data_IF_373398665571
#
_entry.id   IF_373398665571
#
_cell.length_a   1.000
_cell.length_b   1.000
_cell.length_c   1.000
_cell.angle_alpha   90.00
_cell.angle_beta   90.00
_cell.angle_gamma   90.00
#
_symmetry.space_group_name_H-M   'P 1'
#
loop_
_entity.id
_entity.type
_entity.pdbx_description
1 polymer ?
#
# COMPACT_ATOMS: atom_id res chain seq x y z
N UNK A 1 -52.08 14.01 8.17
CA UNK A 1 -51.92 12.55 8.80
C UNK A 1 -51.72 12.06 6.88
N UNK A 2 -50.63 12.37 6.60
CA UNK A 2 -50.23 11.44 5.14
C UNK A 2 -48.69 12.01 4.58
N UNK A 3 -47.98 12.54 5.78
CA UNK A 3 -46.24 12.65 5.49
C UNK A 3 -45.71 11.80 6.13
N UNK A 4 -46.25 10.28 6.89
CA UNK A 4 -45.36 9.95 7.44
C UNK A 4 -45.16 8.48 6.40
N UNK A 5 -45.25 8.33 4.96
CA UNK A 5 -45.26 6.87 4.60
C UNK A 5 -44.84 7.04 3.95
N UNK A 6 -43.30 7.74 3.53
CA UNK A 6 -42.34 8.08 2.63
C UNK A 6 -41.28 8.21 3.21
N UNK A 7 -40.47 6.85 3.93
CA UNK A 7 -39.04 7.29 4.24
C UNK A 7 -38.38 6.17 3.36
N UNK A 8 -38.32 6.64 1.80
CA UNK A 8 -37.79 5.49 0.65
C UNK A 8 -36.56 5.49 1.08
N UNK A 9 -35.76 4.41 0.57
CA UNK A 9 -34.55 4.67 0.40
C UNK A 9 -33.72 5.73 -0.26
N UNK A 10 -32.46 6.17 0.87
CA UNK A 10 -31.80 7.42 0.41
C UNK A 10 -30.78 7.19 -0.69
N UNK A 11 -31.12 7.64 -1.73
CA UNK A 11 -29.37 7.48 -2.94
C UNK A 11 -28.60 8.28 -2.06
N UNK A 12 -27.31 7.89 -1.63
CA UNK A 12 -25.96 8.17 -1.84
C UNK A 12 -25.01 7.48 -2.01
N UNK A 13 -25.00 8.39 -3.36
CA UNK A 13 -23.47 7.75 -4.39
C UNK A 13 -22.20 7.97 -3.28
N UNK A 14 -21.32 7.21 -3.38
CA UNK A 14 -19.96 8.31 -3.55
C UNK A 14 -19.28 9.64 -4.01
N UNK A 15 -19.47 10.18 -3.32
CA UNK A 15 -18.82 11.47 -3.26
C UNK A 15 -17.66 11.41 -3.92
N UNK A 16 -17.06 11.57 -5.08
CA UNK A 16 -16.05 11.33 -5.72
C UNK A 16 -15.27 12.63 -5.62
N UNK A 17 -14.15 12.67 -5.20
CA UNK A 17 -13.62 13.58 -5.27
C UNK A 17 -12.99 13.71 -3.53
N UNK A 18 -13.43 12.90 -2.36
CA UNK A 18 -12.61 12.91 -2.02
C UNK A 18 -12.81 10.98 -0.82
N UNK A 19 -13.13 10.36 -1.46
CA UNK A 19 -12.98 9.44 -1.82
C UNK A 19 -12.79 8.10 -2.58
N UNK A 20 -11.09 8.20 -3.32
CA UNK A 20 -11.10 7.51 -4.41
C UNK A 20 -10.93 6.02 -4.58
N UNK A 21 -11.56 5.57 -3.49
CA UNK A 21 -11.55 3.81 -3.65
C UNK A 21 -12.56 3.52 -3.60
N UNK A 22 -14.02 4.14 -3.61
CA UNK A 22 -15.08 3.89 -3.67
C UNK A 22 -16.14 3.29 -5.16
N UNK A 23 -15.12 2.83 -5.97
CA UNK A 23 -15.55 3.00 -7.27
C UNK A 23 -15.66 1.20 -7.63
N UNK A 24 -14.79 0.85 -6.61
CA UNK A 24 -14.16 -0.86 -7.43
C UNK A 24 -15.17 -1.90 -5.99
N UNK A 25 -15.97 -1.14 -5.12
CA UNK A 25 -17.25 -2.04 -3.78
C UNK A 25 -18.17 -2.04 -4.65
N UNK A 26 -18.85 -3.23 -4.18
CA UNK A 26 -20.79 -3.27 -4.44
C UNK A 26 -20.79 -2.79 -3.29
N UNK A 27 -20.20 -2.82 -1.91
CA UNK A 27 -21.00 -2.58 -0.94
C UNK A 27 -19.91 -1.73 0.23
N UNK A 28 -20.31 -0.57 1.08
CA UNK A 28 -19.75 -0.20 2.42
C UNK A 28 -20.25 -0.34 3.51
N UNK A 29 -19.27 -0.60 4.75
CA UNK A 29 -20.24 -0.62 5.71
C UNK A 29 -19.41 0.20 6.73
N UNK A 30 -20.15 1.33 7.08
CA UNK A 30 -19.43 1.87 8.44
C UNK A 30 -19.96 1.09 9.93
N UNK A 31 -18.50 0.80 10.57
CA UNK A 31 -18.34 0.18 11.62
C UNK A 31 -18.04 0.63 12.97
N UNK A 32 -17.96 0.37 14.12
CA UNK A 32 -17.42 0.87 15.00
C UNK A 32 -17.16 -0.40 16.47
N UNK A 33 -15.78 -0.20 16.67
CA UNK A 33 -15.08 -1.72 17.31
C UNK A 33 -15.83 -1.07 18.90
N UNK A 34 -16.89 -0.15 18.74
CA UNK A 34 -18.00 -0.40 20.07
C UNK A 34 -18.89 -1.29 20.00
N UNK A 35 -19.08 -1.62 18.37
CA UNK A 35 -20.31 -2.97 18.43
C UNK A 35 -20.08 -3.98 19.06
N UNK A 36 -20.43 -4.86 19.51
CA UNK A 36 -20.55 -6.32 19.88
C UNK A 36 -19.86 -7.33 18.86
N UNK A 37 -18.94 -7.93 19.57
CA UNK A 37 -18.30 -8.56 18.93
C UNK A 37 -18.67 -9.48 18.50
N UNK A 38 -19.99 -10.18 18.47
CA UNK A 38 -20.89 -11.12 18.08
C UNK A 38 -21.35 -10.70 16.89
N UNK A 39 -21.54 -9.45 16.91
CA UNK A 39 -22.43 -9.14 15.26
C UNK A 39 -20.99 -8.61 14.74
N UNK A 40 -19.39 -7.68 14.86
CA UNK A 40 -19.10 -7.80 13.90
C UNK A 40 -18.25 -9.62 13.45
N UNK A 41 -18.40 -10.17 14.14
CA UNK A 41 -17.87 -11.22 13.51
C UNK A 41 -18.55 -11.98 12.52
N UNK A 42 -19.90 -11.43 12.74
CA UNK A 42 -20.44 -12.28 11.88
C UNK A 42 -20.81 -11.42 10.63
N UNK A 43 -20.75 -10.15 10.60
CA UNK A 43 -20.62 -9.33 9.73
C UNK A 43 -19.35 -9.82 8.65
N UNK A 44 -17.85 -9.73 9.41
CA UNK A 44 -16.92 -10.14 8.77
C UNK A 44 -16.74 -11.51 7.76
N UNK A 45 -17.47 -12.62 8.74
CA UNK A 45 -17.86 -13.93 8.28
C UNK A 45 -18.56 -13.90 6.94
N UNK A 46 -20.25 -13.14 7.17
CA UNK A 46 -20.78 -13.11 5.90
C UNK A 46 -19.86 -12.21 4.42
N UNK A 47 -18.95 -11.07 4.93
CA UNK A 47 -17.95 -10.76 4.04
C UNK A 47 -17.33 -12.10 3.02
N UNK A 48 -16.82 -12.99 3.94
CA UNK A 48 -16.20 -13.80 2.90
C UNK A 48 -17.12 -14.88 1.65
N UNK A 49 -18.40 -14.55 1.84
CA UNK A 49 -19.20 -14.80 0.97
C UNK A 49 -19.58 -14.33 -0.31
N UNK A 50 -19.05 -12.82 -0.34
CA UNK A 50 -19.05 -12.15 -1.35
C UNK A 50 -17.59 -12.10 -1.94
N UNK A 51 -17.46 -11.57 -3.26
CA UNK A 51 -16.18 -11.78 -4.36
C UNK A 51 -15.30 -10.71 -3.26
N UNK A 52 -14.11 -11.56 -3.96
CA UNK A 52 -13.13 -10.90 -2.59
C UNK A 52 -13.08 -8.93 -3.12
N UNK A 53 -12.47 -8.46 -1.95
CA UNK A 53 -12.45 -7.00 -2.25
C UNK A 53 -13.60 -6.37 -2.93
N UNK A 54 -15.03 -6.81 -2.94
CA UNK A 54 -16.47 -6.45 -2.55
C UNK A 54 -16.89 -5.59 -1.92
N UNK A 55 -16.76 -6.16 -0.44
CA UNK A 55 -17.05 -5.38 0.54
C UNK A 55 -15.92 -4.82 1.36
N UNK A 56 -16.41 -3.12 1.58
CA UNK A 56 -15.42 -2.19 2.10
C UNK A 56 -15.82 -2.24 3.75
N UNK A 57 -15.23 -2.73 4.66
CA UNK A 57 -15.51 -1.71 6.33
C UNK A 57 -14.52 -0.81 6.44
N UNK A 58 -15.15 0.25 7.03
CA UNK A 58 -15.25 1.42 7.64
C UNK A 58 -15.33 1.93 8.63
N UNK A 59 -14.21 2.24 9.32
CA UNK A 59 -13.86 3.09 10.54
C UNK A 59 -13.79 4.22 10.82
N UNK A 60 -14.21 5.19 11.58
CA UNK A 60 -14.04 6.63 11.76
C UNK A 60 -12.26 6.87 12.03
N UNK A 61 -12.26 6.03 12.98
CA UNK A 61 -11.08 6.59 13.69
C UNK A 61 -9.97 5.55 14.40
N UNK A 62 -9.17 6.39 14.92
CA UNK A 62 -8.21 5.45 16.12
C UNK A 62 -8.09 6.52 17.06
N UNK A 63 -7.82 6.12 18.59
CA UNK A 63 -7.24 6.54 19.65
C UNK A 63 -5.58 6.88 19.04
N UNK A 64 -4.86 7.61 19.05
CA UNK A 64 -3.55 8.36 19.10
C UNK A 64 -2.82 7.34 19.61
N UNK A 65 -1.45 6.75 18.56
CA UNK A 65 -0.75 6.06 18.83
C UNK A 65 -1.28 4.28 19.24
N UNK A 66 -2.87 4.64 19.15
CA UNK A 66 -3.14 3.08 18.67
C UNK A 66 -3.94 2.59 18.07
N UNK A 67 -3.31 2.99 16.81
CA UNK A 67 -3.84 2.26 15.18
C UNK A 67 -3.53 0.81 15.50
N UNK A 68 -2.22 0.05 15.95
CA UNK A 68 -2.60 -1.13 15.77
C UNK A 68 -3.15 -2.20 16.61
N UNK A 69 -3.55 -1.11 17.84
CA UNK A 69 -4.48 -1.82 18.71
C UNK A 69 -5.69 -2.28 18.19
N UNK A 70 -6.54 -0.83 17.73
CA UNK A 70 -7.73 -1.22 16.62
C UNK A 70 -7.54 -2.27 15.50
N UNK A 71 -6.47 -2.31 14.40
CA UNK A 71 -6.27 -3.24 14.07
C UNK A 71 -6.41 -4.37 14.00
N UNK A 72 -5.31 -5.06 15.22
CA UNK A 72 -5.46 -5.83 15.81
C UNK A 72 -6.83 -6.50 16.33
N UNK A 73 -7.30 -5.74 16.99
CA UNK A 73 -8.47 -5.99 17.80
C UNK A 73 -9.42 -6.02 16.40
N UNK A 74 -9.97 -5.84 15.48
CA UNK A 74 -10.75 -6.24 14.17
C UNK A 74 -10.37 -6.92 13.57
N UNK A 75 -8.99 -7.19 12.96
CA UNK A 75 -8.35 -8.12 12.50
C UNK A 75 -8.53 -9.30 13.44
N UNK A 76 -8.93 -10.01 14.10
CA UNK A 76 -8.73 -10.64 15.50
C UNK A 76 -10.82 -11.21 15.50
N UNK A 77 -11.25 -10.76 15.15
CA UNK A 77 -12.67 -10.86 14.81
C UNK A 77 -12.90 -11.58 13.20
N UNK A 78 -12.10 -11.73 12.33
CA UNK A 78 -11.88 -12.03 11.27
C UNK A 78 -11.99 -13.57 11.22
N UNK A 79 -12.29 -14.31 10.00
CA UNK A 79 -12.85 -15.72 10.04
C UNK A 79 -11.18 -16.20 9.99
N UNK A 80 -10.31 -15.64 9.22
CA UNK A 80 -9.02 -15.64 9.45
C UNK A 80 -8.62 -14.44 9.47
N UNK A 81 -7.72 -13.86 10.40
CA UNK A 81 -6.73 -12.63 10.64
C UNK A 81 -5.88 -12.47 9.28
N UNK A 82 -5.17 -13.16 8.61
CA UNK A 82 -4.47 -13.01 7.86
C UNK A 82 -5.18 -12.63 6.40
N UNK A 83 -6.08 -13.00 6.16
CA UNK A 83 -6.99 -12.61 4.86
C UNK A 83 -6.98 -11.09 4.23
N UNK A 84 -6.32 -11.32 3.46
CA UNK A 84 -6.92 -9.94 2.31
C UNK A 84 -8.17 -9.95 1.25
N UNK A 85 -8.87 -10.96 2.05
CA UNK A 85 -10.45 -11.07 1.58
C UNK A 85 -11.26 -9.48 1.78
N UNK A 86 -11.11 -9.33 2.85
CA UNK A 86 -11.34 -7.99 3.90
C UNK A 86 -10.90 -6.99 3.65
N UNK A 87 -11.35 -5.89 3.15
CA UNK A 87 -11.09 -4.62 3.13
C UNK A 87 -11.88 -3.69 4.42
N UNK A 88 -10.32 -3.66 4.89
CA UNK A 88 -10.84 -2.45 6.50
C UNK A 88 -9.84 -1.63 6.37
N UNK A 89 -11.03 -0.24 6.19
CA UNK A 89 -10.25 0.98 6.03
C UNK A 89 -10.31 1.65 7.22
N UNK A 90 -9.26 3.13 7.37
CA UNK A 90 -9.60 3.68 8.87
C UNK A 90 -9.97 5.10 7.71
N UNK A 91 -11.45 5.87 7.67
CA UNK A 91 -11.95 6.91 6.72
C UNK A 91 -12.93 7.77 7.61
N UNK A 92 -12.27 8.68 8.19
CA UNK A 92 -13.50 10.27 8.82
C UNK A 92 -13.61 10.85 7.53
N UNK A 93 -13.15 10.79 6.82
CA UNK A 93 -14.14 11.96 5.33
C UNK A 93 -15.52 11.30 4.84
N UNK A 94 -15.35 9.62 4.48
CA UNK A 94 -16.53 8.88 4.59
C UNK A 94 -17.87 9.30 4.97
N UNK A 95 -17.19 8.84 6.89
CA UNK A 95 -17.91 9.30 8.25
C UNK A 95 -18.64 10.79 7.98
N UNK A 96 -17.87 11.89 7.72
CA UNK A 96 -18.24 12.89 7.93
C UNK A 96 -19.34 13.39 6.05
N UNK A 97 -19.43 12.79 5.83
CA UNK A 97 -19.41 12.91 4.09
C UNK A 97 -21.11 12.50 4.10
N UNK A 98 -21.12 11.05 4.62
CA UNK A 98 -22.56 10.50 4.62
C UNK A 98 -23.29 10.86 6.20
N UNK A 99 -22.44 12.02 6.95
CA UNK A 99 -23.11 12.37 8.23
C UNK A 99 -23.66 11.30 8.83
N UNK A 100 -22.61 10.16 8.82
CA UNK A 100 -22.66 8.91 10.17
C UNK A 100 -22.70 9.08 11.30
N UNK A 101 -24.00 9.10 12.24
CA UNK A 101 -23.59 9.47 13.71
C UNK A 101 -24.02 8.14 14.26
N UNK A 102 -24.31 7.02 14.10
CA UNK A 102 -24.65 5.94 14.41
C UNK A 102 -24.36 4.42 13.66
N UNK A 103 -23.87 3.35 14.10
CA UNK A 103 -23.26 2.09 13.13
C UNK A 103 -24.51 1.04 13.55
N UNK A 104 -24.56 0.00 12.51
CA UNK A 104 -23.85 -0.06 11.01
C UNK A 104 -24.62 0.26 10.20
N UNK A 105 -23.86 1.41 9.30
CA UNK A 105 -24.55 1.64 8.09
C UNK A 105 -24.00 1.32 6.79
N UNK A 106 -24.77 0.86 6.00
CA UNK A 106 -24.32 0.43 4.96
C UNK A 106 -25.05 1.04 3.08
N UNK A 107 -24.00 1.16 2.93
CA UNK A 107 -24.32 2.11 1.34
C UNK A 107 -23.96 0.25 0.84
N UNK A 108 -25.02 0.44 0.05
CA UNK A 108 -25.42 -0.82 -1.26
C UNK A 108 -25.50 -0.69 -2.83
N UNK A 109 -24.35 -0.61 -3.22
CA UNK A 109 -24.76 -0.15 -4.91
C UNK A 109 -25.37 -1.77 -5.54
N UNK A 110 -26.63 -1.21 -6.29
CA UNK A 110 -27.75 -1.67 -7.08
C UNK A 110 -27.81 -1.17 -8.68
N UNK A 111 -27.36 -1.71 -9.52
CA UNK A 111 -26.79 -1.31 -10.88
C UNK A 111 -25.58 -0.28 -10.44
N UNK A 112 -25.78 1.36 -11.45
CA UNK A 112 -24.83 2.06 -10.78
C UNK A 112 -25.31 2.90 -9.86
N UNK A 113 -26.19 2.81 -9.18
CA UNK A 113 -26.82 3.44 -8.02
C UNK A 113 -26.27 2.90 -6.93
N UNK A 114 -26.28 4.00 -5.74
CA UNK A 114 -25.83 3.53 -4.56
C UNK A 114 -27.20 3.85 -3.81
N UNK A 115 -27.78 3.10 -2.49
CA UNK A 115 -28.46 3.30 -1.76
C UNK A 115 -27.77 2.86 -0.18
N UNK A 116 -28.59 3.91 0.60
CA UNK A 116 -28.43 3.54 2.50
C UNK A 116 -29.18 3.12 3.02
N UNK A 117 -29.11 1.95 3.80
CA UNK A 117 -29.72 1.83 4.98
C UNK A 117 -28.94 1.56 6.06
N UNK A 118 -30.11 1.76 7.49
CA UNK A 118 -29.32 2.41 8.55
C UNK A 118 -29.85 0.64 9.83
N UNK A 119 -28.65 0.12 10.02
CA UNK A 119 -28.92 -0.60 11.11
C UNK A 119 -29.56 -2.09 10.54
N UNK A 120 -28.95 -2.98 9.50
CA UNK A 120 -29.57 -3.87 8.61
C UNK A 120 -28.81 -4.76 9.64
N UNK A 121 -29.59 -6.26 9.69
CA UNK A 121 -28.48 -7.30 11.13
C UNK A 121 -28.02 -8.01 9.75
N UNK A 122 -27.53 -8.27 8.57
CA UNK A 122 -26.65 -8.68 8.07
C UNK A 122 -26.25 -7.82 6.65
N UNK A 123 -25.00 -8.48 5.97
CA UNK A 123 -24.99 -7.72 4.40
C UNK A 123 -25.62 -8.21 3.71
N UNK A 124 -26.81 -9.57 4.05
CA UNK A 124 -27.58 -10.09 3.07
C UNK A 124 -28.70 -9.44 2.92
N UNK A 125 -29.26 -9.01 4.42
CA UNK A 125 -30.32 -7.97 5.04
C UNK A 125 -30.62 -6.80 3.82
N UNK A 126 -28.75 -6.22 4.21
CA UNK A 126 -28.72 -4.73 3.77
C UNK A 126 -29.06 -4.51 2.61
N UNK A 127 -28.44 -6.39 1.21
CA UNK A 127 -28.68 -5.84 0.15
C UNK A 127 -30.05 -6.20 -0.44
N UNK A 128 -30.47 -6.82 0.46
CA UNK A 128 -32.11 -7.29 -0.21
C UNK A 128 -33.16 -6.07 0.02
N UNK A 129 -32.62 -5.69 1.15
CA UNK A 129 -33.80 -4.72 1.53
C UNK A 129 -33.38 -3.46 0.49
N UNK A 130 -31.92 -3.13 -0.29
CA UNK A 130 -32.10 -1.89 -1.20
C UNK A 130 -32.64 -2.69 -2.52
N UNK A 131 -32.76 -3.65 -2.51
CA UNK A 131 -33.29 -4.51 -4.42
C UNK A 131 -34.90 -4.52 -3.96
N UNK A 132 -35.59 -5.06 -2.76
CA UNK A 132 -36.78 -4.98 -2.47
C UNK A 132 -37.57 -3.19 -1.93
N UNK A 133 -36.75 -2.59 -2.17
CA UNK A 133 -36.92 -0.80 -2.23
C UNK A 133 -37.33 -0.94 -1.02
N UNK A 134 -37.05 -1.41 0.63
CA UNK A 134 -37.36 -0.66 1.59
C UNK A 134 -37.97 -1.63 2.78
N UNK A 135 -38.09 -2.85 2.38
CA UNK A 135 -38.72 -3.77 3.14
C UNK A 135 -38.10 -3.56 4.59
N UNK A 136 -38.34 -3.35 5.78
CA UNK A 136 -37.46 -2.65 6.93
C UNK A 136 -37.06 -3.28 7.57
N UNK A 137 -35.89 -4.01 7.78
CA UNK A 137 -35.46 -5.19 8.67
C UNK A 137 -34.46 -3.89 9.81
N UNK A 138 -35.02 -3.35 10.41
CA UNK A 138 -34.23 -2.59 11.32
C UNK A 138 -33.21 -3.09 12.69
N UNK A 139 -32.32 -3.56 12.38
CA UNK A 139 -31.50 -3.83 13.55
C UNK A 139 -31.14 -2.60 14.08
N UNK A 140 -30.41 -2.93 15.79
CA UNK A 140 -29.70 -2.26 16.80
C UNK A 140 -28.68 -1.14 15.85
N UNK A 141 -28.99 0.31 16.12
CA UNK A 141 -27.90 1.64 16.00
C UNK A 141 -26.85 1.31 17.74
N UNK A 142 -25.70 1.19 17.04
CA UNK A 142 -24.40 1.66 18.20
C UNK A 142 -23.99 2.95 17.87
N UNK A 143 -23.61 3.51 19.00
CA UNK A 143 -22.49 4.63 19.03
C UNK A 143 -21.20 4.20 18.49
N UNK A 144 -20.75 5.42 17.90
CA UNK A 144 -19.22 5.47 17.15
C UNK A 144 -18.17 5.24 18.02
N UNK A 145 -17.28 4.17 18.67
CA UNK A 145 -16.58 4.48 19.61
C UNK A 145 -15.27 4.99 19.12
N UNK A 146 -15.19 5.28 18.52
CA UNK A 146 -13.27 5.69 18.22
C UNK A 146 -13.53 7.35 17.76
N UNK A 147 -12.46 8.62 18.04
CA UNK A 147 -12.97 9.60 17.83
C UNK A 147 -12.70 9.64 16.31
N UNK A 148 -12.94 11.23 15.85
CA UNK A 148 -12.79 11.83 14.20
C UNK A 148 -11.23 11.75 14.22
N UNK A 149 -10.87 10.96 13.48
CA UNK A 149 -9.85 11.59 13.52
C UNK A 149 -8.98 13.08 12.61
N UNK A 150 -9.72 13.39 12.27
CA UNK A 150 -9.72 14.63 11.90
C UNK A 150 -9.75 15.64 12.70
N UNK A 151 -10.69 15.98 13.65
CA UNK A 151 -10.91 16.35 14.73
C UNK A 151 -9.69 16.41 15.36
N UNK A 152 -9.08 15.33 15.63
CA UNK A 152 -8.19 15.21 16.31
C UNK A 152 -6.27 15.75 15.97
N UNK A 153 -6.47 15.66 14.33
CA UNK A 153 -5.41 15.95 13.41
C UNK A 153 -5.48 17.68 13.72
N UNK A 154 -6.67 18.40 13.40
CA UNK A 154 -7.12 19.87 13.62
C UNK A 154 -6.75 19.96 15.27
N UNK A 155 -7.34 19.82 15.91
CA UNK A 155 -6.36 20.27 17.43
C UNK A 155 -5.48 20.10 17.29
N UNK A 156 -4.62 18.77 17.27
CA UNK A 156 -2.95 19.17 17.15
C UNK A 156 -2.59 20.13 16.13
N UNK A 157 -2.67 20.24 15.08
CA UNK A 157 -2.95 21.08 14.10
C UNK A 157 -2.58 22.48 14.95
N UNK A 158 -3.69 22.86 15.42
CA UNK A 158 -3.98 24.31 15.95
C UNK A 158 -2.58 24.70 17.43
N UNK A 159 -2.03 23.32 17.96
CA UNK A 159 -1.68 23.32 19.19
C UNK A 159 0.08 22.97 18.63
N UNK A 160 0.68 22.95 17.72
CA UNK A 160 1.68 22.30 17.68
C UNK A 160 2.04 22.89 16.08
N UNK A 161 3.59 23.53 15.97
CA UNK A 161 4.12 24.01 14.95
C UNK A 161 4.83 22.66 13.91
N UNK A 162 3.95 22.56 13.02
CA UNK A 162 4.31 21.71 12.08
C UNK A 162 5.93 21.73 11.11
N UNK A 163 6.26 23.05 11.11
CA UNK A 163 7.43 23.47 10.30
C UNK A 163 8.31 22.64 10.54
N UNK A 164 8.53 23.08 11.46
CA UNK A 164 10.22 22.38 12.27
C UNK A 164 10.17 20.55 12.08
N UNK A 165 8.77 19.99 12.21
CA UNK A 165 9.18 18.54 12.01
C UNK A 165 9.17 18.16 10.69
N UNK A 166 8.20 18.94 10.03
CA UNK A 166 8.71 18.79 8.28
C UNK A 166 10.06 19.36 8.02
N UNK A 167 10.33 20.07 8.31
CA UNK A 167 11.72 20.70 8.48
C UNK A 167 12.73 19.09 8.17
N UNK A 168 12.78 18.87 9.48
CA UNK A 168 13.80 17.52 10.17
C UNK A 168 13.19 16.65 9.08
N UNK A 169 12.07 16.32 8.79
CA UNK A 169 11.68 15.22 8.17
C UNK A 169 11.71 15.19 6.67
N UNK A 170 11.98 16.37 6.20
CA UNK A 170 12.70 16.68 4.90
C UNK A 170 14.34 16.44 4.68
N UNK A 171 15.01 17.02 5.88
CA UNK A 171 16.73 16.88 6.04
C UNK A 171 16.56 15.35 6.54
N UNK A 172 15.48 14.50 6.77
CA UNK A 172 16.43 13.38 7.27
C UNK A 172 16.09 12.34 5.89
N UNK A 173 15.15 12.85 5.07
CA UNK A 173 15.32 12.01 3.75
C UNK A 173 16.22 12.63 3.31
N UNK A 174 16.28 13.85 2.49
CA UNK A 174 17.63 14.02 2.09
C UNK A 174 18.89 13.66 2.40
N UNK A 175 18.99 12.88 3.41
CA UNK A 175 20.34 12.38 4.40
C UNK A 175 20.26 10.96 3.88
N UNK A 176 18.78 10.33 3.60
CA UNK A 176 18.83 8.82 3.80
C UNK A 176 18.93 8.13 2.35
N UNK A 177 17.84 9.21 1.38
CA UNK A 177 17.90 8.58 0.05
C UNK A 177 19.11 8.74 -0.38
N UNK A 178 20.24 9.38 -0.63
CA UNK A 178 21.19 9.68 -1.01
C UNK A 178 22.23 8.66 -1.45
N UNK A 179 22.78 8.10 -2.91
CA UNK A 179 23.54 7.16 -3.03
C UNK A 179 24.32 6.79 -1.76
N UNK A 180 24.61 5.62 -1.78
CA UNK A 180 25.46 5.23 -0.45
C UNK A 180 27.10 4.93 -0.76
N UNK A 181 26.99 4.72 -1.92
CA UNK A 181 28.51 3.86 -2.57
C UNK A 181 28.31 4.15 -3.72
N UNK A 182 29.81 4.12 -4.63
CA UNK A 182 30.10 4.34 -6.01
C UNK A 182 30.52 2.72 -6.56
N UNK A 183 29.97 2.62 -7.71
CA UNK A 183 30.37 1.79 -8.79
C UNK A 183 31.19 2.34 -9.73
N UNK A 184 32.00 1.43 -9.99
CA UNK A 184 32.93 2.18 -11.24
C UNK A 184 31.92 1.93 -12.13
N UNK A 185 32.68 2.60 -13.34
CA UNK A 185 31.88 3.06 -14.71
C UNK A 185 33.23 1.63 -15.67
N UNK A 186 31.77 1.10 -16.43
CA UNK A 186 32.05 -0.39 -17.27
C UNK A 186 32.98 0.06 -18.21
N UNK A 187 34.10 -0.47 -18.54
CA UNK A 187 35.40 -0.44 -19.69
C UNK A 187 35.24 -0.65 -20.99
N UNK A 188 34.18 -2.04 -21.09
CA UNK A 188 33.65 -2.50 -22.20
C UNK A 188 32.23 -3.07 -21.67
N UNK A 189 31.74 -3.37 -22.97
CA UNK A 189 30.32 -4.27 -22.64
C UNK A 189 30.50 -5.38 -22.45
N UNK A 190 29.51 -6.56 -21.78
CA UNK A 190 29.58 -7.29 -20.83
C UNK A 190 28.70 -8.18 -20.24
N UNK A 191 28.16 -9.36 -20.47
CA UNK A 191 27.46 -9.63 -19.25
C UNK A 191 27.50 -11.01 -18.23
N UNK A 192 26.91 -10.53 -17.36
CA UNK A 192 27.66 -11.16 -16.07
C UNK A 192 26.03 -11.92 -15.71
N UNK A 193 26.24 -13.36 -14.98
CA UNK A 193 24.95 -13.72 -14.15
C UNK A 193 25.34 -14.15 -12.67
N UNK A 194 23.87 -13.67 -11.86
CA UNK A 194 24.56 -13.34 -10.58
C UNK A 194 22.97 -14.34 -9.89
N UNK A 195 23.33 -15.10 -9.09
CA UNK A 195 22.06 -16.17 -7.95
C UNK A 195 22.23 -15.08 -6.49
N UNK A 196 20.67 -14.57 -6.55
CA UNK A 196 20.71 -13.73 -5.06
C UNK A 196 20.48 -14.95 -4.44
N UNK A 197 21.23 -15.15 -3.47
CA UNK A 197 20.89 -16.16 -2.35
C UNK A 197 20.54 -15.36 -1.06
N UNK A 198 19.92 -15.59 0.39
CA UNK A 198 19.73 -15.83 1.31
C UNK A 198 20.39 -16.60 1.91
N UNK A 199 20.94 -16.54 2.97
CA UNK A 199 21.48 -17.66 3.88
C UNK A 199 20.23 -17.36 5.42
N UNK A 200 19.78 -18.33 5.79
CA UNK A 200 18.27 -18.44 6.27
C UNK A 200 19.27 -18.08 7.85
N UNK A 201 19.13 -17.12 8.87
CA UNK A 201 20.07 -16.84 10.42
C UNK A 201 20.06 -18.00 11.04
N UNK A 202 18.41 -18.07 11.63
CA UNK A 202 17.70 -19.37 12.10
C UNK A 202 17.12 -19.77 11.80
N UNK A 203 15.99 -21.15 12.68
CA UNK A 203 14.84 -21.57 12.33
C UNK A 203 13.76 -20.58 12.20
N UNK A 204 12.90 -20.37 11.18
CA UNK A 204 12.17 -20.06 10.85
C UNK A 204 10.85 -20.92 10.96
N UNK A 205 10.30 -20.48 11.51
CA UNK A 205 9.08 -21.22 12.27
C UNK A 205 7.76 -20.41 12.06
N UNK A 206 6.25 -21.37 11.48
CA UNK A 206 5.25 -20.79 11.39
C UNK A 206 3.91 -21.32 12.16
N UNK A 207 3.41 -20.91 12.57
CA UNK A 207 1.86 -21.25 13.50
C UNK A 207 1.50 -22.15 12.23
N UNK A 208 1.26 -23.89 12.22
CA UNK A 208 0.53 -24.48 11.42
C UNK A 208 -0.87 -24.13 11.35
N UNK A 209 -1.60 -25.07 10.00
CA UNK A 209 -2.82 -23.81 9.44
C UNK A 209 -3.98 -24.32 10.33
N UNK A 210 -3.81 -25.31 11.10
CA UNK A 210 -4.92 -26.05 12.22
C UNK A 210 -4.97 -25.46 13.50
N UNK A 211 -3.42 -24.24 13.77
CA UNK A 211 -3.44 -24.00 14.71
C UNK A 211 -2.70 -24.39 15.87
N UNK A 212 -2.59 -25.96 15.85
CA UNK A 212 -1.78 -27.06 16.48
C UNK A 212 -0.23 -27.03 16.42
N UNK A 213 0.48 -25.86 17.17
CA UNK A 213 1.79 -26.19 17.09
C UNK A 213 2.70 -25.23 15.66
N UNK A 214 3.73 -25.80 16.05
CA UNK A 214 4.41 -24.91 14.83
C UNK A 214 5.38 -25.79 13.90
N UNK A 215 5.30 -25.16 12.43
CA UNK A 215 6.14 -25.94 11.37
C UNK A 215 7.65 -25.19 11.06
N UNK A 216 8.12 -26.17 10.78
CA UNK A 216 9.55 -25.31 10.32
C UNK A 216 9.40 -24.86 8.72
N UNK A 217 9.35 -23.39 8.85
CA UNK A 217 9.59 -23.14 7.22
C UNK A 217 10.40 -23.25 6.47
N UNK A 218 11.88 -22.87 7.08
CA UNK A 218 13.34 -22.85 7.11
C UNK A 218 14.14 -23.59 8.09
N UNK A 219 15.15 -23.68 7.69
CA UNK A 219 16.17 -24.25 8.56
C UNK A 219 17.28 -23.17 8.56
N UNK A 220 17.81 -22.88 10.00
CA UNK A 220 19.26 -22.09 10.15
C UNK A 220 20.38 -22.55 9.58
N UNK A 221 20.54 -21.34 8.53
CA UNK A 221 22.18 -21.98 7.94
C UNK A 221 21.90 -22.09 6.91
N UNK A 222 20.69 -22.61 6.10
CA UNK A 222 20.08 -22.74 4.74
C UNK A 222 20.60 -21.89 3.77
N UNK A 223 20.94 -21.77 2.38
CA UNK A 223 21.20 -20.53 1.71
C UNK A 223 19.78 -21.15 0.74
N UNK A 224 19.02 -20.55 0.40
CA UNK A 224 17.89 -20.07 -0.47
C UNK A 224 18.18 -19.61 -1.77
N UNK A 225 18.07 -19.68 -2.82
CA UNK A 225 17.93 -18.63 -4.15
C UNK A 225 16.74 -17.53 -4.25
N UNK A 226 16.44 -16.64 -3.95
CA UNK A 226 15.35 -15.21 -3.99
C UNK A 226 14.80 -15.70 -4.70
N UNK A 227 14.92 -15.62 -6.49
CA UNK A 227 13.91 -15.98 -7.67
C UNK A 227 13.39 -17.27 -7.23
N UNK A 228 13.49 -18.45 -6.60
CA UNK A 228 12.84 -19.07 -6.68
C UNK A 228 11.49 -18.91 -5.85
N UNK A 229 11.28 -18.05 -5.26
CA UNK A 229 9.83 -17.43 -4.05
C UNK A 229 9.51 -15.91 -4.56
N UNK A 230 10.42 -15.51 -5.27
CA UNK A 230 10.14 -13.78 -5.74
C UNK A 230 10.22 -13.94 -6.99
N UNK A 231 9.94 -12.69 -7.79
CA UNK A 231 10.45 -12.24 -9.28
C UNK A 231 10.77 -10.92 -9.81
N UNK A 232 11.62 -10.23 -10.27
CA UNK A 232 11.84 -9.34 -10.78
C UNK A 232 10.92 -8.74 -11.49
N UNK A 233 9.94 -7.70 -10.68
CA UNK A 233 8.75 -7.15 -11.63
C UNK A 233 8.70 -6.64 -12.64
N UNK A 234 9.94 -5.89 -12.66
CA UNK A 234 10.78 -5.10 -14.02
C UNK A 234 12.26 -4.80 -14.07
N UNK A 235 12.63 -4.72 -15.54
CA UNK A 235 13.78 -4.85 -15.97
C UNK A 235 14.65 -3.10 -14.63
N UNK A 236 15.65 -3.51 -13.78
CA UNK A 236 16.53 -2.10 -13.33
C UNK A 236 17.66 -2.05 -13.89
N UNK A 237 17.43 -0.53 -14.03
CA UNK A 237 18.85 0.35 -14.40
C UNK A 237 19.41 0.66 -13.61
N UNK A 238 20.98 0.65 -13.24
CA UNK A 238 21.49 1.42 -12.61
C UNK A 238 22.59 2.28 -13.24
N UNK A 239 22.86 3.42 -12.66
CA UNK A 239 23.84 4.11 -13.37
C UNK A 239 24.51 5.42 -12.71
N UNK A 240 25.56 5.74 -13.23
CA UNK A 240 25.98 7.43 -12.18
C UNK A 240 25.52 7.98 -13.06
N UNK A 241 24.53 9.45 -12.58
CA UNK A 241 24.17 10.25 -13.71
C UNK A 241 24.92 11.44 -13.52
N UNK A 242 26.28 11.58 -12.49
CA UNK A 242 27.23 12.82 -12.85
C UNK A 242 28.18 12.04 -13.86
N UNK A 243 28.41 11.35 -14.87
CA UNK A 243 28.75 10.90 -16.24
C UNK A 243 27.78 11.01 -16.76
N UNK A 244 27.81 12.17 -18.06
CA UNK A 244 27.10 12.60 -18.50
C UNK A 244 26.42 11.71 -20.22
N UNK A 245 27.59 10.79 -20.12
CA UNK A 245 27.60 9.57 -21.15
C UNK A 245 26.52 8.06 -20.48
N UNK A 246 26.81 8.43 -19.50
CA UNK A 246 25.37 7.35 -18.65
C UNK A 246 24.43 7.78 -18.56
N UNK A 247 24.31 9.24 -18.35
CA UNK A 247 22.78 10.06 -18.56
C UNK A 247 22.02 9.84 -19.85
N UNK A 248 23.17 9.98 -20.93
CA UNK A 248 22.58 10.41 -21.98
C UNK A 248 22.09 8.72 -22.59
N UNK A 249 22.80 7.67 -22.29
CA UNK A 249 22.55 6.66 -22.18
C UNK A 249 21.43 5.77 -21.90
N UNK A 250 21.00 6.12 -20.95
CA UNK A 250 19.79 5.80 -19.91
C UNK A 250 18.45 6.36 -20.34
N UNK A 251 18.63 7.61 -20.93
CA UNK A 251 17.50 8.76 -21.63
C UNK A 251 17.51 7.99 -22.74
N UNK A 252 18.28 7.32 -23.60
CA UNK A 252 17.48 6.14 -24.82
C UNK A 252 16.96 5.04 -24.98
N UNK A 253 17.74 4.61 -23.70
CA UNK A 253 16.96 3.21 -23.23
C UNK A 253 15.62 3.38 -22.45
N UNK A 254 15.35 4.56 -21.80
CA UNK A 254 13.43 4.01 -21.35
C UNK A 254 12.81 4.80 -22.27
N UNK A 255 13.17 4.90 -23.49
CA UNK A 255 12.70 4.97 -24.41
C UNK A 255 12.32 4.07 -25.74
N UNK A 256 12.75 2.82 -25.02
CA UNK A 256 13.03 1.83 -26.14
C UNK A 256 11.37 1.21 -25.44
N UNK A 257 10.38 0.59 -25.96
CA UNK A 257 9.53 -0.72 -25.16
C UNK A 257 10.08 -1.57 -24.27
N UNK A 258 11.15 -2.15 -24.07
CA UNK A 258 11.64 -3.15 -23.50
C UNK A 258 12.05 -2.44 -22.06
N UNK A 259 12.37 -1.50 -22.02
CA UNK A 259 12.58 -0.71 -20.52
C UNK A 259 11.72 0.88 -20.28
N UNK A 260 10.42 0.64 -20.84
CA UNK A 260 9.68 1.68 -20.85
C UNK A 260 9.30 1.92 -19.48
N UNK A 261 9.01 0.22 -18.52
CA UNK A 261 8.69 0.33 -17.12
C UNK A 261 9.35 0.26 -16.53
N UNK A 262 11.09 -0.12 -16.59
CA UNK A 262 12.07 -0.13 -16.27
C UNK A 262 12.50 0.85 -14.57
N UNK A 263 12.99 -0.04 -13.51
CA UNK A 263 13.07 1.07 -12.30
C UNK A 263 14.61 1.48 -12.69
N UNK A 264 14.61 2.58 -11.99
CA UNK A 264 15.87 3.70 -12.55
C UNK A 264 16.51 3.80 -11.01
N UNK A 265 17.67 3.47 -10.54
CA UNK A 265 18.99 3.33 -9.64
C UNK A 265 19.97 4.57 -10.24
N UNK A 266 20.56 5.00 -8.60
CA UNK A 266 21.25 6.13 -9.09
C UNK A 266 22.85 5.57 -8.28
N UNK A 267 23.63 5.35 -8.50
CA UNK A 267 24.74 5.06 -7.72
C UNK A 267 25.74 6.39 -7.47
N UNK A 268 26.75 6.94 -6.95
CA UNK A 268 27.74 8.06 -6.47
C UNK A 268 27.12 8.66 -5.18
N UNK A 269 28.20 8.42 -4.34
CA UNK A 269 29.07 9.03 -3.09
C UNK A 269 28.85 10.38 -3.15
N UNK A 270 29.23 11.06 -3.72
CA UNK A 270 29.45 12.48 -4.34
C UNK A 270 28.27 13.51 -4.74
N UNK A 271 27.22 12.45 -5.14
CA UNK A 271 25.53 13.15 -5.75
C UNK A 271 25.25 14.61 -5.23
N UNK A 272 25.49 15.31 -5.31
CA UNK A 272 25.48 16.71 -4.24
C UNK A 272 23.56 17.02 -5.16
N UNK A 273 22.71 17.57 -4.24
CA UNK A 273 21.62 18.20 -4.73
C UNK A 273 21.92 19.46 -4.92
N UNK A 274 20.89 20.37 -5.67
CA UNK A 274 21.34 21.52 -5.85
C UNK A 274 20.89 22.47 -4.37
N UNK A 275 20.40 22.05 -3.37
CA UNK A 275 19.91 22.16 -2.02
C UNK A 275 20.10 21.19 -1.01
N UNK A 276 20.59 21.66 -0.02
CA UNK A 276 20.25 21.03 1.24
C UNK A 276 19.16 20.30 1.26
N UNK A 277 17.95 20.33 0.90
CA UNK A 277 16.57 20.01 1.43
C UNK A 277 15.77 19.37 0.67
N UNK A 278 16.17 19.35 -0.72
CA UNK A 278 15.45 18.31 -1.91
C UNK A 278 16.98 17.00 -1.85
N UNK A 279 16.23 15.81 -1.89
CA UNK A 279 16.94 14.72 -2.54
C UNK A 279 17.56 15.02 -3.71
N UNK A 280 18.83 14.63 -3.96
CA UNK A 280 19.00 14.64 -5.38
C UNK A 280 18.53 13.79 -6.56
N UNK A 281 18.15 12.67 -5.84
CA UNK A 281 17.03 11.53 -7.05
C UNK A 281 16.08 12.35 -6.97
N UNK A 282 15.20 13.41 -6.55
CA UNK A 282 14.14 13.70 -7.12
C UNK A 282 14.52 14.55 -7.91
N UNK A 283 15.80 15.71 -7.94
CA UNK A 283 16.13 16.56 -8.87
C UNK A 283 16.07 15.46 -10.12
N UNK A 284 17.03 14.65 -10.07
CA UNK A 284 16.95 13.47 -11.17
C UNK A 284 15.55 13.02 -11.54
N UNK A 285 14.63 12.92 -10.79
CA UNK A 285 13.66 12.24 -11.12
C UNK A 285 12.72 13.08 -12.30
N UNK A 286 12.91 14.13 -11.73
CA UNK A 286 12.39 15.68 -12.64
C UNK A 286 12.62 15.55 -13.83
N UNK A 287 14.29 15.45 -14.39
CA UNK A 287 15.08 15.11 -15.36
C UNK A 287 14.29 13.99 -15.99
N UNK A 288 13.92 12.78 -15.55
CA UNK A 288 13.56 11.79 -16.52
C UNK A 288 12.39 11.70 -16.44
N UNK A 289 11.70 12.31 -16.05
CA UNK A 289 10.00 12.38 -16.00
C UNK A 289 10.01 11.34 -15.02
N UNK A 290 10.35 10.50 -14.08
CA UNK A 290 9.75 9.20 -13.99
C UNK A 290 10.73 8.48 -12.49
N UNK A 291 10.22 7.98 -11.54
CA UNK A 291 10.74 8.15 -10.43
C UNK A 291 11.84 7.64 -9.98
N UNK A 292 12.95 7.51 -9.14
CA UNK A 292 14.41 7.60 -9.73
C UNK A 292 14.85 7.45 -8.05
N UNK A 293 15.55 6.10 -7.79
CA UNK A 293 15.76 5.75 -6.34
C UNK A 293 17.47 5.67 -6.40
N UNK A 294 17.72 6.04 -4.53
CA UNK A 294 19.12 5.73 -4.54
C UNK A 294 19.84 3.77 -4.51
N UNK A 295 20.40 3.40 -5.23
CA UNK A 295 21.12 2.42 -5.69
C UNK A 295 21.51 2.08 -4.28
N UNK A 296 21.70 1.71 -3.22
CA UNK A 296 21.89 1.61 -1.69
C UNK A 296 22.92 -0.19 -1.64
N UNK A 297 23.74 0.31 -1.21
CA UNK A 297 25.30 -0.97 -0.95
C UNK A 297 24.18 -2.51 -0.44
N UNK A 298 23.24 -2.24 0.27
CA UNK A 298 22.36 -3.18 0.93
C UNK A 298 21.61 -3.66 -0.19
N UNK A 299 21.17 -3.17 -1.13
CA UNK A 299 20.62 -3.47 -2.54
C UNK A 299 21.45 -3.84 -3.16
N UNK A 300 22.78 -3.41 -3.31
CA UNK A 300 23.67 -4.70 -4.39
C UNK A 300 23.80 -5.57 -3.89
N UNK A 301 24.06 -6.00 -2.51
CA UNK A 301 23.72 -7.60 -2.09
C UNK A 301 23.35 -8.51 -2.40
N UNK A 302 21.77 -7.76 -2.95
CA UNK A 302 20.53 -9.03 -3.92
C UNK A 302 21.34 -8.24 -5.33
N UNK A 303 21.82 -7.80 -5.80
CA UNK A 303 21.63 -7.58 -7.39
C UNK A 303 22.88 -7.54 -8.20
N UNK A 304 24.26 -7.81 -7.13
CA UNK A 304 25.14 -8.44 -7.68
C UNK A 304 26.09 -7.10 -8.96
N UNK A 305 25.67 -6.00 -8.69
CA UNK A 305 26.00 -4.89 -10.00
C UNK A 305 27.63 -4.62 -9.44
N UNK A 306 28.18 -4.71 -10.13
CA UNK A 306 29.94 -4.48 -10.10
C UNK A 306 30.58 -3.39 -11.55
N UNK A 307 29.58 -2.82 -12.25
CA UNK A 307 29.70 -1.72 -12.69
C UNK A 307 28.73 -0.91 -13.62
N UNK A 308 28.82 0.18 -13.55
CA UNK A 308 27.79 0.89 -14.57
C UNK A 308 28.27 1.37 -15.66
N UNK A 309 27.26 2.41 -16.58
CA UNK A 309 25.91 1.38 -16.44
C UNK A 309 25.58 0.15 -16.58
N UNK A 310 24.25 -0.13 -16.32
CA UNK A 310 24.50 -1.79 -16.23
C UNK A 310 22.31 -1.62 -16.32
N UNK A 311 22.16 -2.99 -17.15
CA UNK A 311 20.66 -3.09 -17.01
C UNK A 311 20.50 -4.86 -16.51
N UNK A 312 19.96 -4.19 -15.51
CA UNK A 312 19.70 -5.88 -14.75
C UNK A 312 18.16 -6.66 -15.04
N UNK A 313 18.43 -7.74 -15.56
CA UNK A 313 16.71 -8.44 -15.91
C UNK A 313 16.72 -10.04 -15.19
N UNK A 314 15.50 -10.11 -14.83
CA UNK A 314 15.76 -12.11 -14.72
C UNK A 314 15.94 -12.63 -15.88
N UNK A 315 16.64 -13.61 -15.87
CA UNK A 315 17.05 -14.97 -16.64
C UNK A 315 16.62 -15.99 -15.42
N UNK A 316 15.56 -16.60 -15.90
CA UNK A 316 15.21 -18.09 -15.00
C UNK A 316 15.58 -17.50 -13.36
N UNK A 317 16.08 -18.98 -12.72
CA UNK A 317 16.54 -18.57 -11.32
C UNK A 317 17.85 -17.66 -10.89
N UNK A 318 18.03 -16.89 -12.19
CA UNK A 318 19.08 -15.69 -12.29
C UNK A 318 19.23 -14.70 -12.30
N UNK A 319 20.19 -13.36 -12.27
CA UNK A 319 20.12 -12.01 -12.11
C UNK A 319 20.82 -12.25 -13.59
N UNK A 320 20.57 -11.61 -14.78
CA UNK A 320 21.37 -11.11 -16.24
C UNK A 320 21.65 -9.83 -16.19
N UNK A 321 23.02 -9.66 -15.95
CA UNK A 321 23.29 -8.00 -15.71
C UNK A 321 24.11 -7.62 -17.00
N UNK A 322 23.73 -7.15 -17.48
CA UNK A 322 24.59 -6.26 -18.50
C UNK A 322 24.92 -5.06 -18.84
N UNK A 323 26.21 -4.83 -18.51
CA UNK A 323 26.92 -3.43 -18.46
C UNK A 323 27.65 -2.68 -20.19
N UNK A 324 27.50 -1.62 -19.95
CA UNK A 324 27.78 -1.00 -21.13
C UNK A 324 28.78 0.09 -21.26
N UNK A 325 29.71 -0.11 -22.01
CA UNK A 325 30.75 0.66 -21.98
C UNK A 325 30.13 2.26 -22.42
N UNK A 326 30.33 3.19 -21.82
CA UNK A 326 29.49 4.82 -22.42
C UNK A 326 30.62 4.74 -22.90
N UNK A 327 29.70 5.85 -24.46
CA UNK A 327 30.01 6.33 -25.52
C UNK A 327 30.41 7.53 -25.11
N UNK A 328 31.11 7.98 -25.75
CA UNK A 328 31.47 9.77 -26.21
C UNK A 328 30.80 10.44 -27.16
N UNK A 329 29.48 10.97 -27.17
CA UNK A 329 28.21 11.67 -27.97
C UNK A 329 28.69 13.03 -29.10
#
# INVERSE_FOLDING_TARGET
MQDDMMRRLREAAPKVGQDTTAQDFDMQVFISAGMPEGVLRALFAQAMEFPAGRVRFVVRGFTPQKLGVLVSKLRGLFPDPQTDHITLEVDPNAFRAYAVDAVPLYLVKDGEKWYETKGSQSLFAARENVQQRGKSAHGELYAIAEPDMLSVIEERTKNFDWKPVMARAQERAAKNLRPGFDLPTATQDGTAYFVPTFRVPHDIKSPSKDGAGQVLLAKGGQTINLLDYTRLQVPVIVFDPSDKRQAQMVKRWIQQPEFANADLFVVGFNLQAIDAKTPVTVEIAQSYKRPVYPFLSKLNDRFGVQAVPAIVQQEGPRLRISTFKPEDF
#
